data_IF_380200791026
#
_entry.id   IF_380200791026
#
_cell.length_a   1.000
_cell.length_b   1.000
_cell.length_c   1.000
_cell.angle_alpha   90.00
_cell.angle_beta   90.00
_cell.angle_gamma   90.00
#
_symmetry.space_group_name_H-M   'P 1'
#
loop_
_entity.id
_entity.type
_entity.pdbx_description
1 polymer ?
#
# COMPACT_ATOMS: atom_id res chain seq x y z
N UNK A 1 -17.35 -15.78 13.94
CA UNK A 1 -17.80 -14.63 13.11
C UNK A 1 -16.88 -13.33 12.65
N UNK A 2 -17.02 -12.16 11.73
CA UNK A 2 -16.02 -11.43 11.87
C UNK A 2 -16.46 -10.35 12.80
N UNK A 3 -14.91 -9.82 13.09
CA UNK A 3 -14.77 -9.13 14.41
C UNK A 3 -15.43 -7.67 14.20
N UNK A 4 -15.87 -6.97 15.31
CA UNK A 4 -16.12 -5.95 15.26
C UNK A 4 -15.26 -4.73 14.93
N UNK A 5 -15.34 -3.63 13.76
CA UNK A 5 -14.42 -2.69 13.23
C UNK A 5 -14.27 -1.72 14.00
N UNK A 6 -13.20 -1.53 14.57
CA UNK A 6 -12.86 -0.49 15.66
C UNK A 6 -11.75 1.01 14.08
N UNK A 7 -11.57 1.82 14.44
CA UNK A 7 -11.21 3.20 13.62
C UNK A 7 -9.50 2.82 14.16
N UNK A 8 -8.35 3.42 13.75
CA UNK A 8 -6.80 3.32 13.95
C UNK A 8 -7.06 4.25 15.09
N UNK A 9 -7.62 5.39 15.60
CA UNK A 9 -7.79 6.26 16.31
C UNK A 9 -8.39 5.53 17.99
N UNK A 10 -9.34 4.94 17.36
CA UNK A 10 -9.87 3.96 18.78
C UNK A 10 -8.90 3.25 18.89
N UNK A 11 -7.88 2.39 18.41
CA UNK A 11 -6.84 1.10 18.53
C UNK A 11 -5.77 1.58 19.55
N UNK A 12 -5.44 3.34 19.48
CA UNK A 12 -4.46 3.61 19.94
C UNK A 12 -4.68 4.63 21.04
N UNK A 13 -5.81 4.93 21.72
CA UNK A 13 -6.69 5.47 22.33
C UNK A 13 -6.16 5.21 23.79
N UNK A 14 -5.80 4.00 24.21
CA UNK A 14 -4.64 3.75 25.13
C UNK A 14 -3.53 3.35 25.22
N UNK A 15 -3.06 3.74 24.55
CA UNK A 15 -1.96 3.72 24.14
C UNK A 15 -1.15 4.91 24.05
N UNK A 16 -1.52 6.18 24.07
CA UNK A 16 -1.16 7.86 23.57
C UNK A 16 -2.11 8.69 24.53
N UNK A 17 -1.82 9.46 24.82
CA UNK A 17 -1.90 10.47 26.21
C UNK A 17 -2.61 11.98 24.93
N UNK A 18 -2.28 10.97 23.87
CA UNK A 18 -2.08 13.08 23.13
C UNK A 18 -3.92 12.36 21.97
N UNK A 19 -4.11 14.04 21.99
CA UNK A 19 -5.89 13.60 21.33
C UNK A 19 -5.76 14.50 19.81
N UNK A 20 -4.36 14.85 19.57
CA UNK A 20 -4.21 15.03 18.18
C UNK A 20 -3.69 13.89 17.26
N UNK A 21 -4.06 12.43 17.39
CA UNK A 21 -2.79 11.39 16.36
C UNK A 21 -3.55 11.89 14.84
N UNK A 22 -2.87 11.86 13.82
CA UNK A 22 -3.33 11.75 12.49
C UNK A 22 -3.48 10.66 12.11
N UNK A 23 -3.08 9.44 12.57
CA UNK A 23 -3.38 7.98 12.43
C UNK A 23 -2.11 7.21 12.70
N UNK A 24 -1.78 6.03 11.85
CA UNK A 24 -0.91 5.06 12.54
C UNK A 24 0.33 4.42 11.22
N UNK A 25 1.15 4.56 11.13
CA UNK A 25 2.40 3.58 10.34
C UNK A 25 1.63 2.23 10.92
N UNK A 26 1.48 1.06 10.22
CA UNK A 26 1.15 0.00 10.10
C UNK A 26 2.72 -0.59 9.72
N UNK A 27 3.58 -1.44 10.80
CA UNK A 27 4.81 -1.64 10.56
C UNK A 27 4.89 -3.33 10.55
N UNK A 28 3.75 -4.19 11.22
CA UNK A 28 3.64 -5.27 11.13
C UNK A 28 2.24 -6.14 11.26
N UNK A 29 2.30 -7.26 10.80
CA UNK A 29 0.75 -8.12 10.08
C UNK A 29 1.23 -9.31 10.84
N UNK A 30 1.33 -10.27 11.91
CA UNK A 30 1.60 -11.44 12.59
C UNK A 30 0.27 -12.22 12.46
N UNK A 31 -0.37 -11.97 11.82
CA UNK A 31 -1.68 -12.65 11.30
C UNK A 31 -1.31 -14.17 10.31
N UNK A 32 -1.69 -15.59 10.41
CA UNK A 32 -1.44 -16.19 9.25
C UNK A 32 -2.44 -16.43 8.55
N UNK A 33 -2.29 -17.11 7.39
CA UNK A 33 -3.44 -17.45 6.35
C UNK A 33 -4.44 -18.32 6.61
N UNK A 34 -3.82 -19.37 7.85
CA UNK A 34 -4.85 -19.76 8.32
C UNK A 34 -5.36 -19.70 9.55
N UNK A 35 -4.98 -18.47 9.71
CA UNK A 35 -5.80 -17.93 10.93
C UNK A 35 -7.60 -16.79 10.51
N UNK A 36 -6.89 -16.65 9.43
CA UNK A 36 -7.78 -15.24 8.59
C UNK A 36 -6.55 -14.14 8.34
N UNK A 37 -7.45 -12.81 7.76
CA UNK A 37 -7.06 -11.72 7.67
C UNK A 37 -7.45 -10.63 7.92
N UNK A 38 -6.55 -9.52 8.42
CA UNK A 38 -7.14 -8.21 8.91
C UNK A 38 -7.25 -7.84 7.53
N UNK A 39 -8.63 -6.96 7.48
CA UNK A 39 -8.89 -5.82 6.82
C UNK A 39 -9.10 -4.70 7.10
N UNK A 40 -8.69 -3.69 6.08
CA UNK A 40 -9.05 -2.11 6.36
C UNK A 40 -10.11 -1.49 5.24
N UNK A 41 -10.58 -0.49 5.82
CA UNK A 41 -11.46 0.41 5.19
C UNK A 41 -11.42 2.15 4.99
N UNK A 42 -10.98 2.64 4.24
CA UNK A 42 -11.03 3.91 4.18
C UNK A 42 -12.19 5.10 4.12
N UNK A 43 -13.58 4.06 3.78
CA UNK A 43 -14.66 4.62 2.97
C UNK A 43 -15.83 4.11 4.11
N UNK A 44 -15.80 4.06 5.15
CA UNK A 44 -16.75 4.17 6.63
C UNK A 44 -17.14 2.74 6.55
N UNK A 45 -16.28 1.29 5.88
CA UNK A 45 -16.64 0.62 5.60
C UNK A 45 -17.67 -0.27 4.83
N UNK A 46 -17.24 0.66 3.31
CA UNK A 46 -18.50 0.22 2.11
C UNK A 46 -17.51 -0.49 1.28
N UNK A 47 -15.92 -0.43 1.15
CA UNK A 47 -15.25 -1.28 0.28
C UNK A 47 -13.97 -1.55 1.61
N UNK A 48 -13.45 -2.87 1.71
CA UNK A 48 -12.63 -3.76 2.34
C UNK A 48 -11.62 -4.21 1.64
N UNK A 49 -9.91 -3.66 2.20
CA UNK A 49 -8.89 -4.13 1.59
C UNK A 49 -7.97 -4.88 2.60
N UNK A 50 -7.57 -5.61 2.22
CA UNK A 50 -6.79 -6.98 3.23
C UNK A 50 -5.15 -6.18 3.52
N UNK A 51 -4.86 -6.27 4.69
CA UNK A 51 -3.44 -5.88 5.24
C UNK A 51 -2.52 -6.47 4.61
N UNK A 52 -1.16 -5.97 4.25
CA UNK A 52 -0.52 -6.94 3.95
C UNK A 52 0.54 -7.78 5.26
N UNK A 53 0.92 -8.64 5.05
CA UNK A 53 1.50 -9.70 5.72
C UNK A 53 3.09 -9.48 5.75
N UNK A 54 3.39 -9.29 4.33
CA UNK A 54 5.09 -9.09 4.15
C UNK A 54 5.37 -7.76 4.21
N UNK A 55 5.88 -7.27 5.37
CA UNK A 55 6.39 -6.46 5.49
C UNK A 55 8.62 -6.33 6.04
N UNK A 56 9.01 -5.53 5.52
CA UNK A 56 10.58 -5.99 5.82
C UNK A 56 11.20 -5.97 6.97
N UNK A 57 11.83 -6.87 7.36
CA UNK A 57 12.53 -7.13 8.62
C UNK A 57 13.36 -5.90 9.49
N UNK A 58 13.56 -4.41 8.28
CA UNK A 58 14.20 -3.40 8.81
C UNK A 58 13.34 -2.66 9.17
N UNK A 59 11.93 -3.04 8.99
CA UNK A 59 11.05 -1.53 9.05
C UNK A 59 11.37 -0.51 8.50
N UNK A 60 11.89 -0.36 6.71
CA UNK A 60 11.90 0.77 6.16
C UNK A 60 10.36 0.85 5.33
N UNK A 61 9.35 0.06 5.35
CA UNK A 61 8.45 0.21 5.05
C UNK A 61 7.06 -0.30 5.64
N UNK A 62 6.21 1.03 5.48
CA UNK A 62 4.99 0.74 6.85
C UNK A 62 3.93 1.04 5.33
N UNK A 63 2.69 0.59 5.79
CA UNK A 63 1.34 1.40 5.69
C UNK A 63 0.89 2.59 6.83
N UNK A 64 0.97 3.54 5.63
CA UNK A 64 0.40 4.88 6.72
C UNK A 64 -1.04 4.47 6.66
N UNK A 65 -1.60 4.97 7.38
CA UNK A 65 -3.43 4.57 7.88
C UNK A 65 -4.05 6.10 8.95
N UNK A 66 -4.86 6.48 7.99
CA UNK A 66 -5.15 7.77 8.87
C UNK A 66 -5.99 6.76 10.15
N UNK A 67 -6.19 8.12 11.40
CA UNK A 67 -7.27 7.80 12.32
C UNK A 67 -8.33 7.52 12.02
N UNK A 68 -9.31 7.60 11.34
CA UNK A 68 -10.72 7.48 10.75
C UNK A 68 -10.78 5.88 10.01
N UNK A 69 -9.57 5.26 9.16
CA UNK A 69 -9.23 3.91 8.81
C UNK A 69 -10.10 3.07 9.48
N UNK A 70 -10.73 2.12 9.26
CA UNK A 70 -11.62 0.93 10.12
C UNK A 70 -10.93 0.10 9.98
N UNK A 71 -10.25 -1.15 10.50
CA UNK A 71 -9.81 -2.30 10.51
C UNK A 71 -11.13 -2.98 11.35
N UNK A 72 -10.65 -4.53 11.01
CA UNK A 72 -11.53 -5.36 11.38
C UNK A 72 -10.73 -7.13 11.15
N UNK A 73 -10.92 -8.14 11.57
CA UNK A 73 -10.27 -9.45 11.51
C UNK A 73 -11.23 -10.34 10.48
N UNK A 74 -11.44 -10.80 9.83
CA UNK A 74 -11.96 -11.79 8.90
C UNK A 74 -11.78 -13.37 9.38
N UNK A 75 -12.03 -14.20 10.04
CA UNK A 75 -11.66 -15.38 10.90
C UNK A 75 -11.43 -16.24 9.51
N UNK A 76 -10.49 -17.18 9.23
CA UNK A 76 -10.36 -18.34 8.68
C UNK A 76 -11.83 -19.72 8.73
N UNK A 77 -11.90 -20.27 8.25
CA UNK A 77 -12.93 -21.37 8.74
C UNK A 77 -12.25 -22.00 9.56
N UNK A 78 -13.35 -22.28 10.53
CA UNK A 78 -12.84 -23.25 11.93
C UNK A 78 -11.56 -23.15 12.53
N UNK A 79 -11.48 -21.02 12.43
CA UNK A 79 -10.58 -20.51 12.78
C UNK A 79 -11.20 -20.33 14.15
N UNK A 80 -10.63 -20.66 15.59
CA UNK A 80 -10.52 -20.23 17.37
C UNK A 80 -9.36 -19.80 17.43
N UNK A 81 -9.61 -18.47 18.22
CA UNK A 81 -8.56 -18.13 19.09
C UNK A 81 -8.53 -16.67 18.60
N UNK A 82 -7.09 -16.11 19.06
CA UNK A 82 -6.65 -14.77 19.05
C UNK A 82 -5.83 -14.49 17.72
N UNK A 83 -6.14 -13.50 17.04
CA UNK A 83 -5.28 -13.95 15.48
C UNK A 83 -3.90 -13.50 15.74
N UNK A 84 -3.12 -13.19 14.95
CA UNK A 84 -1.36 -12.27 14.63
C UNK A 84 -1.52 -11.21 15.24
N UNK A 85 -1.38 -10.40 16.10
CA UNK A 85 -1.12 -9.12 16.19
C UNK A 85 -0.62 -7.87 15.20
N UNK A 86 -0.94 -7.23 15.09
CA UNK A 86 -0.79 -6.04 14.09
C UNK A 86 0.18 -5.07 15.16
N UNK A 87 1.12 -4.24 14.28
CA UNK A 87 1.71 -3.38 15.30
C UNK A 87 2.05 -1.95 14.61
N UNK A 88 1.17 -0.93 15.16
CA UNK A 88 0.76 0.33 15.38
C UNK A 88 1.53 0.97 15.98
N UNK A 89 2.41 1.90 14.87
CA UNK A 89 3.27 3.37 15.04
C UNK A 89 2.90 4.73 15.36
N UNK A 90 1.87 5.20 16.48
CA UNK A 90 1.23 6.59 15.72
C UNK A 90 1.97 7.30 15.32
N UNK A 91 1.38 8.51 14.75
CA UNK A 91 2.06 9.68 14.30
C UNK A 91 0.82 10.88 14.23
N UNK A 92 1.75 12.31 14.81
CA UNK A 92 0.73 13.22 14.76
C UNK A 92 1.38 14.87 13.58
N UNK A 93 2.21 14.14 13.02
CA UNK A 93 2.52 15.04 11.88
C UNK A 93 2.40 15.06 10.58
N UNK A 94 2.29 15.78 9.87
CA UNK A 94 1.58 15.90 8.36
C UNK A 94 2.56 15.36 7.57
N UNK A 95 3.97 15.08 7.86
CA UNK A 95 4.81 15.01 6.96
C UNK A 95 4.77 12.89 6.28
N UNK A 96 3.99 12.37 6.90
CA UNK A 96 3.22 11.35 6.27
C UNK A 96 1.74 11.84 5.89
N UNK A 97 2.02 11.05 4.40
CA UNK A 97 -0.03 10.79 3.83
C UNK A 97 -0.03 9.33 3.95
N UNK A 98 -1.32 8.99 4.56
CA UNK A 98 -2.34 7.85 4.64
C UNK A 98 -2.38 7.21 2.99
N UNK A 99 -2.39 6.55 3.06
CA UNK A 99 -3.31 5.64 1.43
C UNK A 99 -4.51 6.06 1.58
N UNK A 100 -4.95 6.94 0.05
CA UNK A 100 -6.02 6.96 -0.11
C UNK A 100 -6.81 6.27 -1.22
N UNK A 101 -6.22 5.20 -1.32
CA UNK A 101 -6.92 4.38 -2.05
C UNK A 101 -7.06 2.94 -1.27
N UNK A 102 -8.42 2.43 -1.47
CA UNK A 102 -9.00 0.87 -0.99
C UNK A 102 -8.58 -0.15 -2.06
N UNK A 103 -7.35 0.08 -2.23
CA UNK A 103 -6.71 -1.20 -3.13
C UNK A 103 -6.22 -1.79 -2.31
N UNK A 104 -6.86 -2.92 -2.41
CA UNK A 104 -6.62 -4.46 -1.57
C UNK A 104 -5.09 -4.29 -1.37
N UNK A 105 -4.15 -4.29 -0.46
CA UNK A 105 -2.34 -4.64 -0.21
C UNK A 105 -2.71 -6.00 -0.90
N UNK A 106 -2.51 -6.74 -2.23
CA UNK A 106 -2.47 -8.22 -1.90
C UNK A 106 -2.97 -8.68 -3.19
N UNK A 107 -3.71 -7.64 -3.78
CA UNK A 107 -4.59 -8.12 -5.13
C UNK A 107 -3.73 -7.57 -5.93
N UNK A 108 -2.50 -6.97 -5.77
CA UNK A 108 -1.95 -6.37 -7.07
C UNK A 108 -1.28 -7.38 -8.43
N UNK A 109 -2.18 -8.25 -8.52
CA UNK A 109 -2.50 -8.64 -9.93
C UNK A 109 -2.36 -7.00 -10.90
N UNK A 110 -1.42 -6.55 -10.83
CA UNK A 110 -1.39 -5.47 -11.55
C UNK A 110 -0.04 -6.00 -12.52
N UNK A 111 0.31 -4.80 -13.50
CA UNK A 111 1.10 -4.40 -14.72
C UNK A 111 1.99 -3.62 -14.66
N UNK A 112 3.32 -3.52 -15.17
CA UNK A 112 3.55 -2.66 -15.44
C UNK A 112 3.78 -2.38 -17.12
N UNK A 113 3.54 -1.37 -17.82
CA UNK A 113 4.32 -0.94 -19.25
C UNK A 113 5.19 -0.07 -19.05
N UNK A 114 6.37 -0.27 -19.83
CA UNK A 114 7.26 0.83 -20.13
C UNK A 114 7.61 0.72 -21.19
N UNK A 115 7.57 2.20 -21.80
CA UNK A 115 7.81 2.56 -23.14
C UNK A 115 8.79 3.81 -23.38
N UNK A 116 9.65 3.79 -24.85
CA UNK A 116 10.26 5.08 -25.36
C UNK A 116 9.32 5.94 -26.19
N UNK A 117 9.70 7.32 -25.63
CA UNK A 117 8.65 8.24 -26.03
C UNK A 117 9.73 9.42 -26.35
N UNK A 118 9.62 9.73 -27.41
CA UNK A 118 10.52 10.62 -28.06
C UNK A 118 9.55 12.51 -27.60
N UNK A 119 10.29 13.49 -27.22
CA UNK A 119 9.90 14.55 -27.01
C UNK A 119 8.45 14.78 -25.78
N UNK A 120 8.76 14.18 -24.63
CA UNK A 120 7.73 13.70 -23.68
C UNK A 120 8.55 14.82 -22.42
N UNK A 121 9.48 14.32 -22.27
CA UNK A 121 10.94 15.25 -21.68
C UNK A 121 10.77 16.50 -21.82
N UNK A 122 11.10 17.41 -22.87
CA UNK A 122 11.21 18.58 -22.79
C UNK A 122 11.41 18.54 -24.39
N UNK A 123 11.26 20.22 -24.99
CA UNK A 123 11.92 20.71 -26.82
C UNK A 123 12.64 19.96 -27.39
N UNK A 124 13.34 19.53 -26.52
CA UNK A 124 14.58 18.20 -26.84
C UNK A 124 14.08 17.20 -27.92
N UNK A 125 14.61 16.80 -28.51
CA UNK A 125 14.25 15.52 -29.37
C UNK A 125 15.07 14.23 -29.07
N UNK A 126 15.17 14.00 -28.42
CA UNK A 126 15.42 13.13 -27.25
C UNK A 126 15.03 11.63 -26.67
N UNK A 127 15.09 10.75 -26.76
CA UNK A 127 14.16 9.82 -26.66
C UNK A 127 13.96 9.49 -24.82
N UNK A 128 12.97 9.48 -24.13
CA UNK A 128 12.95 9.01 -22.93
C UNK A 128 12.19 8.20 -22.42
N UNK A 129 12.31 6.97 -21.49
CA UNK A 129 11.90 5.93 -20.51
C UNK A 129 10.78 6.53 -19.55
N UNK A 130 9.40 6.00 -19.60
CA UNK A 130 8.59 5.83 -19.27
C UNK A 130 8.05 4.51 -18.93
N UNK A 131 6.95 4.93 -17.57
CA UNK A 131 6.43 3.54 -17.26
C UNK A 131 4.80 4.19 -16.42
N UNK A 132 3.65 2.82 -16.76
CA UNK A 132 2.74 3.25 -15.85
C UNK A 132 2.22 2.17 -15.23
N UNK A 133 2.10 2.12 -14.41
CA UNK A 133 0.96 1.27 -13.17
C UNK A 133 -0.28 1.07 -13.72
N UNK A 134 -0.82 -0.32 -13.61
CA UNK A 134 -1.87 -0.58 -14.06
C UNK A 134 -2.68 -1.72 -13.04
N UNK A 135 -4.19 -1.39 -12.45
CA UNK A 135 -4.68 -2.39 -12.03
C UNK A 135 -4.91 -3.88 -12.54
N UNK A 136 -5.25 -5.04 -12.23
CA UNK A 136 -5.56 -5.72 -12.74
C UNK A 136 -6.41 -6.13 -13.88
N UNK A 137 -7.28 -4.94 -13.71
CA UNK A 137 -8.44 -4.53 -14.28
C UNK A 137 -8.26 -3.54 -15.90
N UNK A 138 -6.94 -3.01 -15.79
CA UNK A 138 -6.28 -2.32 -16.70
C UNK A 138 -6.70 -0.69 -16.17
N UNK A 139 -7.05 -0.35 -15.21
CA UNK A 139 -7.14 1.31 -15.22
C UNK A 139 -5.75 1.31 -14.42
N UNK A 140 -5.59 2.61 -14.44
CA UNK A 140 -4.45 3.38 -14.36
C UNK A 140 -4.47 3.07 -12.42
N UNK A 141 -3.03 3.05 -12.33
CA UNK A 141 -2.86 3.13 -10.99
C UNK A 141 -1.58 4.23 -10.59
N UNK A 142 -2.32 5.46 -10.05
CA UNK A 142 -1.15 6.52 -9.90
C UNK A 142 -1.10 7.44 -11.21
N UNK A 143 -0.04 8.41 -11.16
CA UNK A 143 0.38 8.85 -12.34
C UNK A 143 1.76 8.06 -13.23
N UNK A 144 2.22 8.34 -14.40
CA UNK A 144 3.02 8.46 -15.38
C UNK A 144 3.98 8.59 -14.72
N UNK A 145 5.40 7.85 -14.86
CA UNK A 145 6.20 8.13 -14.34
C UNK A 145 7.59 8.21 -15.33
N UNK A 146 8.68 9.41 -15.46
CA UNK A 146 9.45 8.72 -16.34
C UNK A 146 10.51 8.54 -15.11
N UNK A 147 11.54 7.53 -15.62
CA UNK A 147 12.11 6.66 -14.97
C UNK A 147 13.66 6.96 -15.29
N UNK A 148 14.28 7.18 -16.92
CA UNK A 148 15.48 8.09 -16.58
C UNK A 148 15.79 9.46 -15.68
N UNK A 149 16.80 9.50 -15.29
CA UNK A 149 16.75 10.72 -14.50
C UNK A 149 18.22 11.52 -15.43
N UNK A 150 18.97 10.67 -16.16
CA UNK A 150 19.57 11.41 -17.20
C UNK A 150 19.21 11.68 -18.88
N UNK A 151 18.77 12.86 -19.20
CA UNK A 151 18.10 13.38 -20.37
C UNK A 151 18.63 13.59 -21.33
N UNK A 152 20.11 13.58 -21.49
CA UNK A 152 21.32 13.74 -22.91
C UNK A 152 20.88 12.54 -23.60
N UNK A 153 20.69 12.75 -24.72
CA UNK A 153 20.65 11.74 -25.93
C UNK A 153 19.48 10.80 -25.73
N UNK A 154 19.05 9.76 -26.53
CA UNK A 154 18.53 8.89 -26.23
C UNK A 154 18.08 7.46 -25.61
N UNK A 155 17.42 7.21 -24.87
CA UNK A 155 17.25 6.27 -23.55
C UNK A 155 16.43 5.05 -24.24
N UNK A 156 16.60 4.07 -24.74
CA UNK A 156 16.36 3.22 -25.67
C UNK A 156 15.81 1.74 -24.67
N UNK A 157 15.71 0.98 -24.90
CA UNK A 157 15.89 -0.73 -24.61
C UNK A 157 15.19 -0.94 -23.14
N UNK A 158 14.59 -0.08 -22.98
CA UNK A 158 13.64 -0.47 -21.74
C UNK A 158 13.34 -2.11 -21.40
N UNK A 159 13.88 -2.83 -20.51
CA UNK A 159 13.16 -4.08 -19.78
C UNK A 159 12.54 -4.20 -18.13
N UNK A 160 11.54 -4.84 -18.44
CA UNK A 160 10.81 -5.31 -17.26
C UNK A 160 11.45 -6.55 -17.16
N UNK A 161 11.06 -6.64 -15.79
CA UNK A 161 11.18 -8.29 -15.02
C UNK A 161 10.40 -8.38 -13.71
N UNK A 162 9.39 -9.36 -13.64
CA UNK A 162 8.96 -9.40 -12.48
C UNK A 162 10.41 -10.23 -11.53
N UNK A 163 10.19 -9.73 -9.75
CA UNK A 163 11.14 -10.40 -8.80
C UNK A 163 9.83 -11.62 -8.14
N UNK A 164 10.41 -12.50 -7.70
CA UNK A 164 9.89 -13.70 -7.00
C UNK A 164 9.08 -13.18 -5.60
N UNK A 165 9.32 -12.18 -5.19
CA UNK A 165 8.21 -11.18 -4.46
C UNK A 165 6.98 -10.91 -5.05
N UNK A 166 6.90 -10.92 -6.13
CA UNK A 166 6.05 -10.14 -6.44
C UNK A 166 5.83 -8.27 -6.71
N UNK A 167 7.32 -8.59 -6.78
CA UNK A 167 8.17 -6.51 -7.15
C UNK A 167 8.22 -6.53 -8.46
N UNK A 168 8.89 -5.39 -9.19
CA UNK A 168 9.38 -5.28 -10.42
C UNK A 168 10.78 -4.59 -10.45
#
# INVERSE_FOLDING_TARGET
GVSESKTVASLLKDITSENDILGAVLTANNSKVSQGNWEYSLDGGNKWGVLPTNFSEDNSQGLVLSSDTLIRFIPAKDFFGTPGSLSLKPFDNENLTPISDNVPYGDQEGFIVSWQSNRQESDDYNDGIFLQRFNSDGSKLGSEIQVNTYIENNQENSVLTSLSNGDF
#
